data_IF_242798456396
#
_entry.id   IF_242798456396
#
_cell.length_a   1.000
_cell.length_b   1.000
_cell.length_c   1.000
_cell.angle_alpha   90.00
_cell.angle_beta   90.00
_cell.angle_gamma   90.00
#
_symmetry.space_group_name_H-M   'P 1'
#
loop_
_entity.id
_entity.type
_entity.pdbx_description
1 polymer ?
#
# COMPACT_ATOMS: atom_id res chain seq x y z
N UNK A 1 -8.05 -9.00 -6.63
CA UNK A 1 -8.05 -8.64 -5.45
C UNK A 1 -9.18 -7.10 -5.03
N UNK A 2 -8.67 -6.41 -5.60
CA UNK A 2 -9.88 -5.24 -5.70
C UNK A 2 -11.26 -5.61 -5.32
N UNK A 3 -11.77 -6.48 -6.48
CA UNK A 3 -13.07 -6.97 -6.89
C UNK A 3 -13.64 -7.61 -5.80
N UNK A 4 -12.38 -9.18 -5.04
CA UNK A 4 -12.44 -9.57 -4.07
C UNK A 4 -13.09 -8.74 -3.04
N UNK A 5 -12.37 -7.92 -2.34
CA UNK A 5 -12.43 -7.03 -1.48
C UNK A 5 -13.93 -6.34 -1.92
N UNK A 6 -14.28 -5.65 -2.65
CA UNK A 6 -15.79 -5.38 -3.32
C UNK A 6 -17.05 -6.65 -2.94
N UNK A 7 -16.74 -8.01 -2.93
CA UNK A 7 -17.59 -8.48 -2.98
C UNK A 7 -18.11 -8.94 -1.22
N UNK A 8 -16.84 -8.94 -0.69
CA UNK A 8 -16.73 -8.94 1.05
C UNK A 8 -17.17 -7.71 1.50
N UNK A 9 -17.59 -6.65 0.49
CA UNK A 9 -17.79 -4.80 1.44
C UNK A 9 -16.67 -4.28 1.95
N UNK A 10 -15.63 -4.29 1.61
CA UNK A 10 -14.18 -3.74 1.64
C UNK A 10 -13.82 -3.13 1.74
N UNK A 11 -13.08 -1.71 1.56
CA UNK A 11 -12.62 -0.51 0.57
C UNK A 11 -11.18 -1.71 0.52
N UNK A 12 -10.83 -1.00 -0.47
CA UNK A 12 -9.52 -1.37 -1.05
C UNK A 12 -8.85 -0.26 -1.14
N UNK A 13 -7.27 -0.02 -0.62
CA UNK A 13 -6.35 0.89 -0.27
C UNK A 13 -5.37 0.61 -1.10
N UNK A 14 -5.04 1.38 -2.33
CA UNK A 14 -3.77 1.32 -2.76
C UNK A 14 -2.67 1.33 -2.21
N UNK A 15 -1.82 1.49 -3.54
CA UNK A 15 -0.60 1.69 -2.97
C UNK A 15 -0.20 3.28 -2.53
N UNK A 16 -0.48 4.58 -3.65
CA UNK A 16 -0.22 5.45 -3.21
C UNK A 16 0.74 6.46 -3.74
N UNK A 17 1.86 5.51 -4.48
CA UNK A 17 3.71 6.00 -5.23
C UNK A 17 3.12 6.00 -6.03
N UNK A 18 4.07 6.83 -7.04
CA UNK A 18 4.71 6.61 -8.42
C UNK A 18 5.17 5.26 -8.11
N UNK A 19 5.91 5.17 -9.15
CA UNK A 19 6.95 3.75 -9.85
C UNK A 19 8.28 4.46 -9.32
N UNK A 20 8.94 4.32 -8.71
CA UNK A 20 10.40 5.00 -8.28
C UNK A 20 11.91 4.45 -9.61
N UNK A 21 11.59 3.12 -9.70
CA UNK A 21 13.06 2.84 -10.54
C UNK A 21 12.57 2.73 -12.07
N UNK A 22 11.91 4.02 -12.63
CA UNK A 22 11.27 3.61 -13.73
C UNK A 22 12.12 5.05 -14.31
N UNK A 23 13.28 5.63 -14.33
CA UNK A 23 13.96 6.51 -15.27
C UNK A 23 15.55 5.93 -14.72
N UNK A 24 16.32 6.20 -15.97
CA UNK A 24 17.98 5.97 -16.03
C UNK A 24 18.58 7.22 -14.44
N UNK A 25 17.92 8.21 -14.21
CA UNK A 25 18.93 8.71 -12.85
C UNK A 25 18.03 7.98 -11.51
N UNK A 26 17.18 7.21 -11.84
CA UNK A 26 16.67 6.43 -10.23
C UNK A 26 17.08 5.16 -10.37
N UNK A 27 16.91 4.86 -8.64
CA UNK A 27 17.98 3.64 -8.14
C UNK A 27 16.54 2.47 -7.95
N UNK A 28 17.38 1.25 -7.73
CA UNK A 28 16.87 0.21 -7.35
C UNK A 28 16.06 0.39 -6.23
N UNK A 29 16.83 1.48 -4.90
CA UNK A 29 16.64 1.55 -3.78
C UNK A 29 15.34 2.26 -3.61
N UNK A 30 14.52 3.25 -4.39
CA UNK A 30 13.92 3.97 -4.73
C UNK A 30 12.22 2.91 -3.97
N UNK A 31 11.45 3.64 -3.08
CA UNK A 31 10.33 3.07 -2.89
C UNK A 31 9.43 2.62 -4.39
N UNK A 32 8.75 1.76 -4.33
CA UNK A 32 7.99 1.09 -5.56
C UNK A 32 9.22 0.76 -6.65
N UNK A 33 10.11 0.67 -6.49
CA UNK A 33 10.99 -0.11 -7.71
C UNK A 33 10.50 -0.68 -9.46
N UNK A 34 9.35 -1.60 -8.55
CA UNK A 34 8.85 -2.35 -9.51
C UNK A 34 7.01 -2.00 -10.25
N UNK A 35 7.27 -1.04 -9.95
CA UNK A 35 5.87 0.41 -10.70
C UNK A 35 4.68 -0.49 -10.55
N UNK A 36 4.09 -1.02 -9.05
CA UNK A 36 3.26 -1.41 -8.78
C UNK A 36 1.94 -0.07 -8.55
N UNK A 37 0.75 -0.44 -8.58
CA UNK A 37 -0.19 0.86 -7.72
C UNK A 37 -1.54 0.17 -6.94
N UNK A 38 -1.85 -0.84 -7.72
CA UNK A 38 -2.85 -1.84 -6.80
C UNK A 38 -2.49 -1.91 -5.40
N UNK A 39 -1.11 -2.27 -4.86
CA UNK A 39 -0.77 -2.77 -3.59
C UNK A 39 0.71 -2.62 -3.86
N UNK A 40 1.71 -3.12 -2.84
CA UNK A 40 3.18 -3.14 -2.82
C UNK A 40 2.94 -4.66 -3.84
N UNK A 41 4.71 -4.75 -3.95
CA UNK A 41 4.91 -6.33 -4.64
C UNK A 41 6.83 -6.22 -4.64
N UNK A 42 7.25 -7.17 -4.26
CA UNK A 42 8.56 -7.74 -4.00
C UNK A 42 8.79 -9.01 -5.24
N UNK A 43 10.12 -8.72 -5.45
CA UNK A 43 10.80 -9.66 -6.49
C UNK A 43 12.07 -10.69 -5.95
N UNK A 44 12.01 -11.94 -5.41
CA UNK A 44 13.22 -12.25 -4.91
C UNK A 44 13.61 -13.62 -5.24
N UNK A 45 14.13 -14.64 -5.63
CA UNK A 45 14.40 -15.72 -6.27
C UNK A 45 14.02 -16.85 -5.23
N UNK A 46 13.74 -17.97 -5.94
CA UNK A 46 12.64 -18.89 -5.41
C UNK A 46 13.62 -19.69 -3.94
N UNK A 47 14.96 -19.61 -4.42
CA UNK A 47 15.31 -20.39 -3.69
C UNK A 47 15.92 -19.96 -2.69
N UNK A 48 15.91 -18.44 -2.95
CA UNK A 48 17.10 -17.69 -1.76
C UNK A 48 16.45 -17.33 -0.57
N UNK A 49 17.03 -16.94 0.79
CA UNK A 49 16.65 -17.14 2.17
C UNK A 49 15.71 -15.45 2.10
N UNK A 50 14.86 -15.23 3.44
CA UNK A 50 14.30 -14.00 3.48
C UNK A 50 14.87 -12.64 3.35
N UNK A 51 16.16 -12.76 4.04
CA UNK A 51 16.95 -11.81 3.90
C UNK A 51 17.40 -11.25 2.82
N UNK A 52 17.23 -12.26 1.68
CA UNK A 52 17.63 -12.06 0.20
C UNK A 52 16.47 -10.68 -0.43
N UNK A 53 15.10 -10.56 0.55
CA UNK A 53 14.48 -10.00 -0.16
C UNK A 53 14.75 -8.34 -0.08
N UNK A 54 14.68 -7.81 -1.19
CA UNK A 54 14.97 -6.31 -2.05
C UNK A 54 14.75 -5.11 -0.28
N UNK A 55 15.65 -4.56 -0.07
CA UNK A 55 14.81 -3.50 1.01
C UNK A 55 13.98 -2.29 0.17
N UNK A 56 14.15 -2.09 -0.58
CA UNK A 56 13.15 -1.08 -1.23
C UNK A 56 12.03 -1.88 -1.01
N UNK A 57 11.60 -3.00 -1.35
CA UNK A 57 10.39 -3.66 -1.55
C UNK A 57 9.66 -4.12 -0.06
N UNK A 58 10.76 -4.53 0.53
CA UNK A 58 10.63 -4.54 2.46
C UNK A 58 9.51 -2.75 2.93
N UNK A 59 10.46 -1.58 2.17
CA UNK A 59 10.06 -0.19 3.06
C UNK A 59 8.86 -0.02 2.45
N UNK A 60 8.74 -0.91 0.69
CA UNK A 60 7.53 -0.46 -0.12
C UNK A 60 6.08 -1.21 0.73
N UNK A 61 5.97 -2.45 1.21
CA UNK A 61 5.32 -2.89 1.74
C UNK A 61 4.91 -2.31 3.61
N UNK A 62 6.14 -1.67 4.17
CA UNK A 62 5.65 -0.85 5.28
C UNK A 62 4.88 -0.13 5.19
N UNK A 63 5.37 0.88 4.30
CA UNK A 63 4.34 2.28 3.13
C UNK A 63 2.89 1.88 3.33
N UNK A 64 3.10 0.65 3.04
CA UNK A 64 1.36 0.40 1.91
C UNK A 64 0.27 -0.07 3.43
N UNK A 65 1.15 -0.56 4.53
CA UNK A 65 0.48 -0.73 5.85
C UNK A 65 0.34 0.08 6.77
N UNK A 66 1.64 1.49 6.75
CA UNK A 66 1.51 2.11 7.29
C UNK A 66 0.03 3.15 6.78
N UNK A 67 0.03 3.36 5.12
CA UNK A 67 -0.80 4.26 4.36
C UNK A 67 -2.88 3.35 4.95
N UNK A 68 -2.75 1.91 4.98
CA UNK A 68 -3.91 1.36 5.45
C UNK A 68 -4.22 1.49 6.74
N UNK A 69 -3.56 1.54 7.36
CA UNK A 69 -3.66 2.30 8.83
C UNK A 69 -4.41 3.66 9.16
N UNK A 70 -3.73 4.37 7.75
CA UNK A 70 -3.82 5.71 7.80
C UNK A 70 -5.69 5.94 7.34
N UNK A 71 -5.59 5.41 6.03
CA UNK A 71 -7.29 5.51 6.28
C UNK A 71 -8.06 4.81 6.70
N UNK A 72 -7.70 3.47 7.28
CA UNK A 72 -8.74 3.32 8.14
C UNK A 72 -9.15 4.05 9.35
N UNK A 73 -8.18 5.06 9.89
CA UNK A 73 -8.22 6.22 11.04
C UNK A 73 -9.48 7.03 10.45
N UNK A 74 -9.13 7.79 9.00
CA UNK A 74 -9.90 8.72 8.34
C UNK A 74 -11.21 8.00 8.05
N UNK A 75 -11.38 6.85 7.95
CA UNK A 75 -12.80 6.62 7.74
C UNK A 75 -13.60 6.50 9.21
N UNK A 76 -12.84 5.95 10.23
CA UNK A 76 -13.17 5.93 11.49
C UNK A 76 -13.66 7.31 11.92
N UNK A 77 -12.57 8.36 11.85
CA UNK A 77 -13.30 9.88 12.08
C UNK A 77 -14.08 10.17 10.86
N UNK A 78 -14.58 10.09 10.30
CA UNK A 78 -15.75 10.66 9.36
C UNK A 78 -16.82 9.38 9.41
N UNK A 79 -17.13 8.79 10.36
CA UNK A 79 -18.28 7.62 10.98
C UNK A 79 -18.66 8.79 12.16
N UNK A 80 -17.60 9.04 12.68
CA UNK A 80 -17.83 9.84 14.55
C UNK A 80 -18.43 10.97 13.97
N UNK A 81 -17.68 11.70 13.14
CA UNK A 81 -18.45 12.97 12.56
C UNK A 81 -20.08 13.11 12.02
N UNK A 82 -20.10 11.88 10.86
CA UNK A 82 -21.67 11.97 10.63
C UNK A 82 -22.56 11.68 11.81
N UNK A 83 -22.33 11.01 12.98
CA UNK A 83 -23.43 10.52 13.90
C UNK A 83 -23.47 11.63 14.98
N UNK A 84 -22.33 12.79 14.84
CA UNK A 84 -22.87 14.02 15.47
C UNK A 84 -23.05 14.81 15.15
N UNK A 85 -23.47 15.42 13.59
CA UNK A 85 -23.95 15.87 12.55
C UNK A 85 -25.17 15.62 12.54
N UNK A 86 -25.85 13.98 12.24
CA UNK A 86 -26.91 13.43 12.01
C UNK A 86 -27.79 13.20 13.73
N UNK A 87 -27.36 13.68 14.91
CA UNK A 87 -28.23 14.20 15.50
C UNK A 87 -28.73 15.18 16.21
N UNK A 88 -28.65 16.34 15.02
CA UNK A 88 -29.67 17.58 14.89
C UNK A 88 -30.51 17.25 14.16
#
# INVERSE_FOLDING_TARGET
MAVFAAQHHMHWVNLGLAAGWNTSGASEFELNRLGFWLGAASSTDVDADPTAVHQADVRTCEHLGRRVATVTRQLLAGRAAEKFCGAT
#
